data_IF_862054916508
#
_entry.id   IF_862054916508
#
_cell.length_a   1.000
_cell.length_b   1.000
_cell.length_c   1.000
_cell.angle_alpha   90.00
_cell.angle_beta   90.00
_cell.angle_gamma   90.00
#
_symmetry.space_group_name_H-M   'P 1'
#
loop_
_entity.id
_entity.type
_entity.pdbx_description
1 polymer ?
#
# COMPACT_ATOMS: atom_id res chain seq x y z
N UNK A 1 7.08 10.03 6.57
CA UNK A 1 7.75 8.23 6.14
C UNK A 1 7.59 7.89 4.97
N UNK A 2 8.52 7.39 4.56
CA UNK A 2 8.17 6.52 2.34
C UNK A 2 7.44 5.49 2.85
N UNK A 3 6.64 5.39 1.41
CA UNK A 3 5.56 4.86 1.31
C UNK A 3 5.69 4.31 -0.72
N UNK A 4 5.27 3.33 -0.82
CA UNK A 4 5.04 2.48 -2.06
C UNK A 4 3.68 2.76 -1.95
N UNK A 5 3.52 3.67 -3.20
CA UNK A 5 1.76 3.97 -4.05
C UNK A 5 1.69 3.52 -5.24
N UNK A 6 0.61 3.18 -5.66
CA UNK A 6 -0.18 2.57 -6.56
C UNK A 6 -0.54 4.07 -6.69
N UNK A 7 -0.87 4.80 -7.88
CA UNK A 7 -1.27 6.21 -8.39
C UNK A 7 -2.08 5.87 -9.68
N UNK A 8 -2.10 4.60 -10.52
CA UNK A 8 -2.30 4.38 -11.69
C UNK A 8 -1.99 2.51 -11.35
N UNK A 9 -3.42 1.94 -12.07
CA UNK A 9 -3.41 0.60 -12.27
C UNK A 9 -2.14 0.27 -13.22
N UNK A 10 -1.32 -0.65 -12.75
CA UNK A 10 -0.17 -1.17 -13.57
C UNK A 10 0.05 -2.04 -13.17
N UNK A 11 1.79 -2.74 -13.64
CA UNK A 11 2.68 -3.86 -13.56
C UNK A 11 3.36 -3.11 -12.29
N UNK A 12 4.11 -3.90 -11.37
CA UNK A 12 4.88 -3.44 -10.42
C UNK A 12 5.64 -2.19 -11.14
N UNK A 13 6.27 -2.25 -11.68
CA UNK A 13 7.18 -1.09 -12.44
C UNK A 13 6.33 0.38 -12.02
N UNK A 14 5.04 0.52 -12.05
CA UNK A 14 4.60 1.87 -12.28
C UNK A 14 4.24 2.16 -10.96
N UNK A 15 4.58 1.38 -9.93
CA UNK A 15 4.38 2.12 -8.45
C UNK A 15 5.74 3.07 -8.06
N UNK A 16 5.40 3.52 -7.41
CA UNK A 16 6.22 5.05 -6.63
C UNK A 16 6.70 5.22 -5.69
N UNK A 17 8.18 5.75 -5.21
CA UNK A 17 7.79 5.57 -3.65
C UNK A 17 7.95 7.19 -3.26
N UNK A 18 7.21 7.62 -2.27
CA UNK A 18 7.16 8.99 -1.75
C UNK A 18 7.11 9.22 -0.70
N UNK A 19 7.62 10.41 0.09
CA UNK A 19 7.82 10.89 1.03
C UNK A 19 6.61 11.26 1.45
N UNK A 20 5.53 10.40 2.71
CA UNK A 20 4.05 11.02 2.83
C UNK A 20 4.22 11.54 4.33
N UNK A 21 3.54 12.26 4.71
CA UNK A 21 2.90 12.16 6.49
C UNK A 21 3.35 11.34 7.48
N UNK A 22 3.81 10.93 7.78
CA UNK A 22 3.75 9.52 9.11
C UNK A 22 2.39 9.45 9.53
N UNK A 23 1.65 8.52 9.79
CA UNK A 23 0.13 8.48 10.25
C UNK A 23 0.01 8.67 12.16
N UNK A 24 -1.17 9.09 12.56
CA UNK A 24 -0.97 9.21 13.85
C UNK A 24 -2.32 8.46 13.81
N UNK A 25 -1.93 7.90 15.25
CA UNK A 25 -3.30 7.16 15.74
C UNK A 25 -3.77 7.77 16.63
N UNK A 26 -5.36 7.22 15.83
CA UNK A 26 -7.06 8.31 16.66
C UNK A 26 -6.97 7.12 17.80
N UNK A 27 -8.22 7.08 18.57
CA UNK A 27 -8.37 6.64 20.11
C UNK A 27 -8.55 5.08 19.42
N UNK A 28 -8.25 4.05 20.15
CA UNK A 28 -7.91 2.99 19.34
C UNK A 28 -7.30 1.97 18.40
N UNK A 29 -6.56 2.64 18.19
CA UNK A 29 -5.64 2.65 17.05
C UNK A 29 -4.42 2.26 17.55
N UNK A 30 -3.14 1.92 16.57
CA UNK A 30 -1.74 1.67 17.01
C UNK A 30 -1.07 2.49 15.72
N UNK A 31 -0.12 3.04 15.71
CA UNK A 31 0.52 3.11 14.62
C UNK A 31 2.18 2.13 14.88
N UNK A 32 2.12 1.38 13.78
CA UNK A 32 3.42 0.26 13.77
C UNK A 32 4.18 0.79 12.89
N UNK A 33 5.51 0.83 13.36
CA UNK A 33 6.98 1.01 12.50
C UNK A 33 7.24 -0.34 12.14
N UNK A 34 6.70 -0.12 10.85
CA UNK A 34 7.12 -1.59 9.80
C UNK A 34 8.36 -1.47 9.31
N UNK A 35 9.32 -2.99 9.91
CA UNK A 35 9.99 -3.13 9.00
C UNK A 35 10.55 -4.31 8.36
N UNK A 36 9.46 -4.79 7.94
CA UNK A 36 8.90 -6.18 6.97
C UNK A 36 7.47 -5.74 6.26
N UNK A 37 7.28 -6.55 5.36
CA UNK A 37 6.25 -6.95 4.84
C UNK A 37 6.38 -8.03 4.10
N UNK A 38 5.47 -8.87 3.67
CA UNK A 38 5.65 -10.11 2.85
C UNK A 38 4.58 -9.64 1.79
N UNK A 39 5.28 -10.30 0.41
CA UNK A 39 4.66 -10.15 -0.70
C UNK A 39 4.24 -11.33 -1.38
N UNK A 40 2.53 -10.90 -1.98
CA UNK A 40 1.82 -12.31 -2.24
C UNK A 40 1.44 -12.12 -3.87
N UNK A 41 0.70 -12.99 -4.06
CA UNK A 41 -0.38 -12.77 -5.06
C UNK A 41 -0.99 -12.15 -5.91
N UNK A 42 -1.82 -11.85 -4.82
CA UNK A 42 -3.33 -10.95 -4.80
C UNK A 42 -2.75 -9.65 -4.43
N UNK A 43 -1.76 -9.18 -4.20
CA UNK A 43 -0.47 -7.40 -4.61
C UNK A 43 -0.38 -6.83 -5.68
N UNK A 44 -0.03 -8.34 -6.56
CA UNK A 44 -0.12 -8.07 -8.11
C UNK A 44 -1.66 -7.87 -8.62
N UNK A 45 -2.18 -8.78 -8.08
CA UNK A 45 -4.22 -8.62 -8.80
C UNK A 45 -4.35 -6.95 -8.33
N UNK A 46 -4.26 -6.57 -6.77
CA UNK A 46 -5.04 -5.11 -7.00
C UNK A 46 -4.07 -4.42 -7.58
N UNK A 47 -2.59 -3.57 -7.66
CA UNK A 47 -1.94 -3.17 -8.04
C UNK A 47 -2.08 -2.76 -10.01
N UNK A 48 -2.77 -4.32 -10.21
CA UNK A 48 -3.48 -4.34 -11.69
C UNK A 48 -4.70 -4.28 -11.94
N UNK A 49 -5.41 -3.85 -10.68
CA UNK A 49 -7.51 -3.33 -10.41
C UNK A 49 -7.93 -4.61 -11.22
N UNK A 50 -7.80 -6.08 -11.01
CA UNK A 50 -8.07 -7.09 -11.60
C UNK A 50 -9.01 -8.20 -10.39
N UNK A 51 -8.20 -7.26 -8.72
CA UNK A 51 -8.61 -7.63 -7.96
C UNK A 51 -10.15 -7.75 -7.40
N UNK A 52 -10.79 -8.54 -6.72
CA UNK A 52 -12.79 -8.27 -6.10
C UNK A 52 -12.55 -6.78 -5.51
N UNK A 53 -11.27 -7.07 -4.30
CA UNK A 53 -11.38 -5.37 -3.80
C UNK A 53 -10.67 -4.12 -4.94
N UNK A 54 -11.06 -3.05 -4.56
CA UNK A 54 -10.32 -2.07 -5.18
C UNK A 54 -10.11 -0.60 -4.33
N UNK A 55 -9.20 -0.78 -3.64
CA UNK A 55 -8.86 0.41 -2.73
C UNK A 55 -8.98 2.14 -3.66
N UNK A 56 -9.36 3.35 -3.16
CA UNK A 56 -9.20 4.27 -3.64
C UNK A 56 -7.67 4.85 -3.81
N UNK A 57 -7.35 5.43 -5.21
CA UNK A 57 -6.36 5.81 -5.52
C UNK A 57 -5.99 7.15 -4.98
N UNK A 58 -4.75 7.53 -4.32
CA UNK A 58 -3.70 6.67 -4.19
C UNK A 58 -3.66 5.34 -3.07
N UNK A 59 -3.51 4.60 -2.96
CA UNK A 59 -2.97 3.21 -1.87
C UNK A 59 -1.82 2.85 -1.58
N UNK A 60 -1.50 2.20 -0.53
CA UNK A 60 -0.19 1.75 -0.05
C UNK A 60 -0.64 0.11 -1.01
N UNK A 61 -0.27 -0.53 -1.47
CA UNK A 61 -0.46 -2.22 -1.46
C UNK A 61 0.28 -3.05 -0.13
N UNK A 62 -0.28 -4.04 -0.06
CA UNK A 62 -0.19 -5.20 1.20
C UNK A 62 -1.02 -5.38 2.16
N UNK A 63 -1.30 -6.11 2.60
CA UNK A 63 -1.94 -6.32 3.67
C UNK A 63 -1.41 -7.49 4.97
N UNK A 64 -0.03 -7.42 4.94
CA UNK A 64 0.80 -7.86 6.49
C UNK A 64 1.73 -6.85 6.84
N UNK A 65 2.26 -7.07 7.95
CA UNK A 65 3.31 -6.12 8.80
C UNK A 65 3.91 -6.57 9.53
#
# INVERSE_FOLDING_TARGET
MKAVLCKEYGPPESLVIEDIASPTAGRGQVVVSVKACGVNFPDTLIIQGKYQFKPAMPFSPGSEV
#
